data_IF_777992762327
#
_entry.id   IF_777992762327
#
_cell.length_a   1.000
_cell.length_b   1.000
_cell.length_c   1.000
_cell.angle_alpha   90.00
_cell.angle_beta   90.00
_cell.angle_gamma   90.00
#
_symmetry.space_group_name_H-M   'P 1'
#
loop_
_entity.id
_entity.type
_entity.pdbx_description
1 polymer ?
#
# COMPACT_ATOMS: atom_id res chain seq x y z
N UNK A 1 -6.53 11.40 -7.16
CA UNK A 1 -5.79 12.94 -6.71
C UNK A 1 -4.99 12.58 -5.59
N UNK A 2 -3.35 13.10 -5.76
CA UNK A 2 -2.60 12.45 -4.56
C UNK A 2 -2.18 14.03 -3.97
N UNK A 3 -2.19 13.79 -2.39
CA UNK A 3 -1.98 15.27 -1.22
C UNK A 3 -0.54 15.41 -1.82
N UNK A 4 -0.07 14.55 -2.04
CA UNK A 4 1.82 15.05 -2.28
C UNK A 4 1.89 15.86 -3.33
N UNK A 5 0.82 16.18 -4.01
CA UNK A 5 1.07 17.20 -5.50
C UNK A 5 0.13 18.16 -5.16
N UNK A 6 -0.41 18.47 -3.62
CA UNK A 6 -1.53 19.22 -3.76
C UNK A 6 -0.42 20.43 -2.10
N UNK A 7 -1.26 21.95 -2.37
CA UNK A 7 -0.84 23.03 -1.68
C UNK A 7 -1.69 22.91 -0.51
N UNK A 8 -1.50 23.97 0.65
CA UNK A 8 -2.25 23.73 1.57
C UNK A 8 -3.88 24.32 1.15
N UNK A 9 -3.61 25.08 0.56
CA UNK A 9 -5.23 25.79 0.14
C UNK A 9 -5.78 25.14 -0.85
N UNK A 10 -5.30 24.15 -1.47
CA UNK A 10 -6.18 22.87 -2.51
C UNK A 10 -6.35 21.72 -1.42
N UNK A 11 -5.51 21.55 -0.03
CA UNK A 11 -6.55 20.61 0.19
C UNK A 11 -7.20 21.09 1.33
N UNK A 12 -7.23 22.75 2.04
CA UNK A 12 -8.14 23.38 2.63
C UNK A 12 -9.71 23.35 1.99
N UNK A 13 -9.47 23.75 0.44
CA UNK A 13 -10.59 24.11 -0.29
C UNK A 13 -11.28 22.20 -0.59
N UNK A 14 -10.60 21.60 -0.26
CA UNK A 14 -10.92 20.03 -0.47
C UNK A 14 -11.91 19.89 0.63
N UNK A 15 -11.25 20.22 2.10
CA UNK A 15 -12.17 19.49 3.34
C UNK A 15 -13.31 20.10 3.80
N UNK A 16 -13.67 21.38 2.72
CA UNK A 16 -15.15 22.07 2.43
C UNK A 16 -16.25 20.89 2.03
N UNK A 17 -16.06 20.35 0.94
CA UNK A 17 -16.67 18.92 0.44
C UNK A 17 -16.63 17.96 1.09
N UNK A 18 -15.33 17.42 1.39
CA UNK A 18 -15.02 15.93 1.93
C UNK A 18 -14.11 15.81 3.20
N UNK A 19 -14.19 15.14 3.87
CA UNK A 19 -13.59 14.57 4.87
C UNK A 19 -12.61 13.43 5.06
N UNK A 20 -12.87 12.70 3.58
CA UNK A 20 -11.89 11.33 3.68
C UNK A 20 -10.55 11.42 2.99
N UNK A 21 -9.73 10.94 3.41
CA UNK A 21 -8.46 10.35 2.52
C UNK A 21 -8.33 8.82 2.44
N UNK A 22 -7.62 8.76 1.33
CA UNK A 22 -7.41 7.03 0.60
C UNK A 22 -6.17 6.81 1.43
N UNK A 23 -6.08 5.99 2.24
CA UNK A 23 -4.27 5.83 2.71
C UNK A 23 -3.67 4.11 1.60
N UNK A 24 -2.70 4.45 0.81
CA UNK A 24 -2.55 2.97 0.53
C UNK A 24 -1.75 2.14 1.46
N UNK A 25 -1.93 1.50 2.00
CA UNK A 25 -1.30 0.09 2.72
C UNK A 25 -0.78 -1.43 1.61
N UNK A 26 0.60 -1.49 1.46
CA UNK A 26 0.34 -2.63 1.33
C UNK A 26 1.87 -3.11 2.41
N UNK A 27 2.27 -4.60 1.75
CA UNK A 27 3.02 -5.44 2.95
C UNK A 27 4.89 -5.40 1.81
N UNK A 28 6.07 -5.49 2.53
CA UNK A 28 7.07 -6.24 1.59
C UNK A 28 7.34 -7.24 1.91
N UNK A 29 6.59 -7.92 0.85
CA UNK A 29 6.71 -9.78 1.41
C UNK A 29 6.91 -10.70 0.02
N UNK A 30 7.41 -12.02 0.27
CA UNK A 30 7.75 -12.88 -0.93
C UNK A 30 6.66 -13.43 -1.92
N UNK A 31 6.29 -13.33 -2.53
CA UNK A 31 5.03 -14.08 -3.72
C UNK A 31 5.85 -15.08 -4.85
N UNK A 32 6.61 -15.67 -4.19
CA UNK A 32 7.47 -16.79 -4.84
C UNK A 32 8.41 -16.26 -6.23
N UNK A 33 8.94 -17.21 -6.70
CA UNK A 33 9.95 -17.55 -7.57
C UNK A 33 10.06 -15.90 -8.90
N UNK A 34 9.23 -15.56 -9.09
CA UNK A 34 8.55 -14.57 -9.96
C UNK A 34 7.52 -13.37 -10.29
N UNK A 35 7.31 -13.44 -8.14
CA UNK A 35 6.98 -12.81 -7.57
C UNK A 35 7.72 -11.22 -7.34
N UNK A 36 7.09 -9.97 -7.70
CA UNK A 36 7.57 -8.75 -6.84
C UNK A 36 7.45 -8.79 -5.14
N UNK A 37 8.70 -8.16 -4.56
CA UNK A 37 9.45 -8.31 -3.22
C UNK A 37 7.30 -7.11 -2.47
N UNK A 38 7.09 -6.15 -3.05
CA UNK A 38 6.70 -5.24 -3.26
C UNK A 38 4.75 -5.24 -3.85
N UNK A 39 4.59 -6.26 -4.31
CA UNK A 39 3.43 -6.35 -5.28
C UNK A 39 1.97 -5.77 -4.32
N UNK A 40 1.88 -5.76 -2.94
CA UNK A 40 0.82 -6.04 -2.20
C UNK A 40 1.13 -3.66 -2.13
N UNK A 41 2.05 -3.48 -2.09
CA UNK A 41 2.20 -2.06 -2.11
C UNK A 41 2.08 -1.26 -3.43
N UNK A 42 2.39 -2.32 -4.46
CA UNK A 42 1.75 -1.62 -5.87
C UNK A 42 0.53 -1.90 -6.34
N UNK A 43 -0.12 -2.66 -5.81
CA UNK A 43 -1.42 -3.06 -6.10
C UNK A 43 -2.59 -1.87 -5.15
N UNK A 44 -2.11 -1.96 -3.67
CA UNK A 44 -2.73 -0.60 -3.16
C UNK A 44 -2.54 0.46 -3.78
N UNK A 45 -1.56 1.34 -3.61
CA UNK A 45 -1.26 2.28 -4.66
C UNK A 45 -2.17 2.37 -5.84
N UNK A 46 -2.50 1.52 -6.48
CA UNK A 46 -2.98 1.60 -8.15
C UNK A 46 -4.20 2.01 -7.87
N UNK A 47 -4.95 0.84 -6.65
CA UNK A 47 -6.24 0.58 -6.89
C UNK A 47 -6.65 1.65 -6.01
N UNK A 48 -5.68 2.24 -4.90
CA UNK A 48 -6.48 3.70 -3.96
C UNK A 48 -6.44 4.96 -5.54
N UNK A 49 -5.21 5.22 -6.38
CA UNK A 49 -5.01 6.27 -6.83
C UNK A 49 -6.44 6.06 -8.29
N UNK A 50 -6.60 5.00 -8.70
CA UNK A 50 -7.94 4.81 -9.53
C UNK A 50 -9.53 5.12 -8.78
N UNK A 51 -9.48 4.63 -7.52
CA UNK A 51 -10.70 4.93 -6.47
C UNK A 51 -10.50 6.39 -6.30
N UNK A 52 -9.72 7.11 -6.04
CA UNK A 52 -9.33 8.29 -5.31
C UNK A 52 -9.81 9.12 -6.56
N UNK A 53 -9.30 8.87 -7.97
CA UNK A 53 -9.52 9.90 -9.28
C UNK A 53 -11.45 9.74 -9.74
N UNK A 54 -12.11 8.44 -9.32
CA UNK A 54 -13.55 7.98 -9.72
C UNK A 54 -14.27 9.04 -8.91
N UNK A 55 -14.16 8.72 -7.49
CA UNK A 55 -14.65 9.41 -6.42
C UNK A 55 -14.14 10.63 -5.72
N UNK A 56 -13.29 11.76 -6.50
CA UNK A 56 -12.50 12.68 -6.27
C UNK A 56 -11.78 12.72 -5.34
N UNK A 57 -11.64 11.64 -4.39
CA UNK A 57 -11.01 11.67 -3.25
C UNK A 57 -9.19 11.56 -3.26
N UNK A 58 -8.77 12.46 -2.18
CA UNK A 58 -7.31 12.69 -1.85
C UNK A 58 -6.93 11.45 -1.38
N UNK A 59 -5.32 10.90 -2.28
CA UNK A 59 -4.93 9.57 -1.78
C UNK A 59 -3.28 10.61 -1.17
N UNK A 60 -3.39 9.61 0.20
CA UNK A 60 -2.19 9.67 0.70
C UNK A 60 -0.75 9.21 -0.47
N UNK A 61 0.73 9.58 0.29
CA UNK A 61 1.57 8.12 -0.35
C UNK A 61 1.37 7.05 0.16
N UNK A 62 1.57 6.52 -0.35
CA UNK A 62 1.97 4.99 -0.23
C UNK A 62 2.43 4.99 1.60
N UNK A 63 1.94 4.23 2.31
CA UNK A 63 2.51 4.33 4.32
C UNK A 63 3.38 2.53 3.82
N UNK A 64 4.64 3.28 4.38
CA UNK A 64 5.68 2.11 4.40
C UNK A 64 4.79 0.90 5.48
N UNK A 65 4.68 -0.12 5.59
CA UNK A 65 4.28 -0.69 6.36
C UNK A 65 5.47 -2.47 6.04
N UNK A 66 5.43 -2.72 7.55
CA UNK A 66 6.36 -3.73 7.86
C UNK A 66 6.45 -5.13 6.52
N UNK A 67 7.65 -5.70 6.69
CA UNK A 67 8.03 -6.62 6.59
C UNK A 67 7.71 -7.84 6.97
N UNK A 68 6.22 -8.67 6.49
CA UNK A 68 5.96 -9.31 7.34
C UNK A 68 6.64 -11.20 7.52
N UNK A 69 7.21 -10.86 8.93
CA UNK A 69 8.10 -12.15 9.61
C UNK A 69 8.10 -13.40 9.28
N UNK A 70 6.95 -13.92 8.08
CA UNK A 70 7.46 -15.14 7.60
C UNK A 70 8.10 -14.79 6.46
N UNK A 71 8.99 -13.88 5.63
CA UNK A 71 9.15 -13.79 4.57
C UNK A 71 10.69 -13.51 5.14
N UNK A 72 10.84 -13.20 5.99
CA UNK A 72 12.43 -13.24 6.61
C UNK A 72 13.32 -15.16 6.81
N UNK A 73 12.12 -15.71 5.92
CA UNK A 73 12.56 -17.27 6.35
C UNK A 73 12.77 -18.17 5.16
N UNK A 74 12.43 -17.23 3.94
CA UNK A 74 12.99 -17.59 2.43
C UNK A 74 14.78 -17.46 2.16
N UNK A 75 15.27 -18.23 2.19
CA UNK A 75 14.75 -19.73 1.45
C UNK A 75 15.07 -20.99 1.84
N UNK A 76 15.33 -20.38 3.06
CA UNK A 76 15.59 -21.24 4.03
C UNK A 76 14.99 -22.03 5.01
N UNK A 77 13.59 -22.49 4.88
CA UNK A 77 12.64 -23.07 5.33
C UNK A 77 12.28 -24.54 4.50
N UNK A 78 12.88 -25.80 4.68
CA UNK A 78 12.41 -26.98 4.21
C UNK A 78 10.55 -26.53 4.64
N UNK A 79 9.38 -27.02 3.94
CA UNK A 79 7.96 -26.97 4.41
C UNK A 79 7.62 -27.75 5.29
N UNK A 80 8.00 -27.08 6.70
CA UNK A 80 8.28 -27.82 8.33
C UNK A 80 9.27 -29.12 8.16
N UNK A 81 9.85 -29.19 9.26
CA UNK A 81 10.42 -30.42 9.95
C UNK A 81 9.33 -30.86 10.56
N UNK A 82 8.41 -32.05 10.45
CA UNK A 82 7.38 -32.17 11.64
C UNK A 82 7.78 -32.53 12.91
N UNK A 83 7.21 -31.90 13.84
CA UNK A 83 7.67 -32.10 15.45
C UNK A 83 7.52 -33.94 15.91
N UNK A 84 8.23 -34.15 16.26
CA UNK A 84 8.05 -35.24 16.84
C UNK A 84 7.65 -35.28 18.20
#
# INVERSE_FOLDING_TARGET
>A
MQIAHQNWPAVEHYLTTRSVLLIPIGSTEQHGPNGLIGTDHLVAESLARSVGEEMGILVAPPWPMECLTTTWRFPDRPLFPRKH
#
